data_IF_318232288859
#
_entry.id   IF_318232288859
#
_cell.length_a   1.000
_cell.length_b   1.000
_cell.length_c   1.000
_cell.angle_alpha   90.00
_cell.angle_beta   90.00
_cell.angle_gamma   90.00
#
_symmetry.space_group_name_H-M   'P 1'
#
loop_
_entity.id
_entity.type
_entity.pdbx_description
1 polymer ?
#
# COMPACT_ATOMS: atom_id res chain seq x y z
N UNK A 1 10.21 -20.04 -7.29
CA UNK A 1 9.71 -18.63 -7.75
C UNK A 1 8.93 -18.05 -7.27
N UNK A 2 7.94 -18.36 -7.18
CA UNK A 2 6.05 -17.96 -6.46
C UNK A 2 6.32 -17.19 -4.96
N UNK A 3 6.92 -17.65 -4.41
CA UNK A 3 7.70 -17.71 -3.09
C UNK A 3 8.67 -16.67 -2.68
N UNK A 4 9.50 -17.07 -3.55
CA UNK A 4 10.42 -15.70 -3.58
C UNK A 4 10.10 -14.40 -3.71
N UNK A 5 9.09 -14.57 -4.59
CA UNK A 5 8.11 -12.98 -5.16
C UNK A 5 7.31 -12.22 -3.94
N UNK A 6 6.60 -13.41 -2.91
CA UNK A 6 5.81 -13.09 -1.96
C UNK A 6 7.16 -12.79 -0.64
N UNK A 7 8.14 -13.31 -0.44
CA UNK A 7 8.85 -12.63 0.45
C UNK A 7 8.94 -11.43 0.20
N UNK A 8 9.31 -10.76 -1.45
CA UNK A 8 9.94 -9.62 -1.70
C UNK A 8 8.54 -8.51 -1.42
N UNK A 9 7.85 -9.01 -1.81
CA UNK A 9 6.28 -8.38 -1.72
C UNK A 9 6.01 -8.01 -0.17
N UNK A 10 6.16 -8.76 0.42
CA UNK A 10 6.09 -8.86 2.47
C UNK A 10 7.13 -7.88 3.20
N UNK A 11 8.37 -8.07 2.37
CA UNK A 11 9.59 -7.25 3.19
C UNK A 11 9.76 -5.70 2.76
N UNK A 12 9.58 -5.77 1.39
CA UNK A 12 10.49 -3.94 0.40
C UNK A 12 9.05 -3.99 -0.32
N UNK A 13 8.05 -4.43 -0.79
CA UNK A 13 7.21 -3.66 -1.93
C UNK A 13 5.85 -3.01 -1.35
N UNK A 14 6.04 -4.25 0.15
CA UNK A 14 4.26 -3.83 0.58
C UNK A 14 5.21 -3.51 2.31
N UNK A 15 6.08 -3.28 2.47
CA UNK A 15 6.67 -2.63 3.58
C UNK A 15 5.68 -1.65 4.30
N UNK A 16 5.38 -1.65 5.47
CA UNK A 16 3.84 -0.66 6.09
C UNK A 16 4.55 0.60 6.23
N UNK A 17 5.61 0.51 5.87
CA UNK A 17 6.52 2.47 6.11
C UNK A 17 6.20 2.62 4.49
N UNK A 18 6.75 1.94 3.48
CA UNK A 18 6.89 2.39 2.09
C UNK A 18 5.64 2.88 1.77
N UNK A 19 4.68 2.00 1.93
CA UNK A 19 3.31 1.67 1.61
C UNK A 19 2.81 3.53 2.33
N UNK A 20 2.86 3.82 3.77
CA UNK A 20 2.49 4.75 4.59
C UNK A 20 3.20 6.17 3.48
N UNK A 21 4.80 5.93 2.77
CA UNK A 21 5.16 7.05 2.46
C UNK A 21 4.64 7.14 0.79
N UNK A 22 3.93 6.22 0.20
CA UNK A 22 3.41 5.92 -0.90
C UNK A 22 1.96 6.86 -0.64
N UNK A 23 1.08 6.81 0.27
CA UNK A 23 -0.24 7.15 0.65
C UNK A 23 0.03 8.84 0.79
N UNK A 24 0.98 9.07 1.58
CA UNK A 24 1.13 10.60 1.86
C UNK A 24 2.01 11.32 0.43
N UNK A 25 2.76 10.50 -0.28
CA UNK A 25 3.08 10.95 -1.80
C UNK A 25 1.73 11.22 -2.55
N UNK A 26 1.19 10.18 -2.53
CA UNK A 26 -0.34 10.07 -3.43
C UNK A 26 -1.47 11.51 -2.79
N UNK A 27 -1.78 11.72 -1.25
CA UNK A 27 -2.65 12.57 -1.06
C UNK A 27 -1.50 14.30 -1.62
N UNK A 28 -0.63 14.34 -1.43
CA UNK A 28 0.07 15.26 -2.08
C UNK A 28 0.12 15.84 -3.52
N UNK A 29 0.26 14.26 -4.07
CA UNK A 29 -0.46 15.16 -5.72
C UNK A 29 -1.93 14.63 -5.71
N UNK A 30 -2.60 14.31 -5.02
CA UNK A 30 -4.32 14.61 -5.70
C UNK A 30 -4.11 16.33 -5.34
N UNK A 31 -3.46 17.07 -3.90
CA UNK A 31 -3.71 18.43 -3.66
C UNK A 31 -3.17 19.05 -4.70
N UNK A 32 -2.14 18.56 -5.19
CA UNK A 32 -1.17 19.34 -6.47
C UNK A 32 -1.81 19.46 -8.05
N UNK A 33 -2.82 18.21 -8.03
CA UNK A 33 -3.33 18.25 -9.39
C UNK A 33 -4.02 18.94 -10.19
N UNK A 34 -4.87 19.97 -9.48
CA UNK A 34 -5.58 21.24 -9.83
C UNK A 34 -4.57 22.11 -10.56
N UNK A 35 -3.08 22.38 -9.58
CA UNK A 35 -2.35 23.45 -9.94
C UNK A 35 -1.48 23.08 -11.22
N UNK A 36 -0.79 21.62 -10.83
CA UNK A 36 0.48 21.27 -11.97
C UNK A 36 -0.12 21.17 -13.48
N UNK A 37 0.59 21.54 -14.25
CA UNK A 37 0.16 21.40 -16.07
C UNK A 37 1.35 21.15 -16.73
N UNK A 38 1.05 20.15 -17.48
CA UNK A 38 1.91 19.34 -18.32
C UNK A 38 1.09 19.60 -20.22
N UNK A 39 2.34 20.41 -20.54
CA UNK A 39 2.04 20.86 -21.96
C UNK A 39 2.01 19.23 -22.99
N UNK A 40 0.76 19.22 -23.89
CA UNK A 40 0.55 18.11 -24.56
C UNK A 40 0.70 18.61 -26.26
N UNK A 41 -0.19 17.31 -26.73
CA UNK A 41 -0.19 17.69 -28.50
C UNK A 41 -0.97 18.57 -28.74
N UNK A 42 -0.77 19.94 -29.52
CA UNK A 42 -1.04 21.02 -29.81
C UNK A 42 -1.29 22.12 -28.95
N UNK A 43 -0.28 21.62 -27.78
CA UNK A 43 -0.02 22.98 -26.94
C UNK A 43 -1.45 23.04 -26.06
N UNK A 44 -1.96 21.91 -25.81
CA UNK A 44 -3.24 21.81 -25.27
C UNK A 44 -2.27 21.61 -23.63
N UNK A 45 -3.45 21.80 -22.14
CA UNK A 45 -2.71 21.51 -20.53
C UNK A 45 -3.29 20.41 -20.42
N UNK A 46 -2.76 19.44 -19.91
CA UNK A 46 -2.83 18.54 -19.16
C UNK A 46 -2.31 18.16 -17.36
N UNK A 47 -3.47 17.67 -16.77
CA UNK A 47 -2.93 17.60 -14.91
C UNK A 47 -2.09 16.39 -15.05
N UNK A 48 -1.99 16.07 -13.88
CA UNK A 48 -0.76 14.46 -13.70
C UNK A 48 -2.17 14.00 -13.83
N UNK A 49 -3.58 13.80 -13.61
CA UNK A 49 -4.45 12.70 -13.94
C UNK A 49 -5.06 12.57 -14.89
N UNK A 50 -4.69 13.52 -15.79
CA UNK A 50 -5.55 13.49 -17.67
C UNK A 50 -4.16 13.28 -18.18
N UNK A 51 -2.71 13.31 -17.70
CA UNK A 51 -1.35 13.26 -18.65
C UNK A 51 -1.49 12.29 -19.29
N UNK A 52 -2.47 10.57 -18.65
CA UNK A 52 -2.37 9.71 -19.65
C UNK A 52 -3.10 9.80 -20.68
N UNK A 53 -3.70 10.66 -20.84
CA UNK A 53 -4.14 10.58 -22.56
C UNK A 53 -4.22 11.46 -23.63
N UNK A 54 -2.65 12.00 -23.46
CA UNK A 54 -1.70 11.90 -24.20
C UNK A 54 -0.41 12.27 -24.05
N UNK A 55 0.52 11.40 -25.21
CA UNK A 55 1.65 10.79 -24.75
C UNK A 55 2.58 12.16 -24.72
N UNK A 56 2.48 12.99 -25.50
CA UNK A 56 3.58 14.32 -25.25
C UNK A 56 3.47 14.51 -23.92
N UNK A 57 2.07 14.91 -23.29
CA UNK A 57 2.10 15.25 -21.51
C UNK A 57 2.65 14.09 -20.72
N UNK A 58 2.09 13.00 -21.50
CA UNK A 58 2.78 12.02 -20.63
C UNK A 58 4.25 11.40 -20.06
N UNK A 59 4.86 12.10 -21.11
CA UNK A 59 6.56 11.48 -21.05
C UNK A 59 6.79 12.58 -20.54
N UNK A 60 6.27 13.63 -20.16
CA UNK A 60 6.92 14.50 -19.45
C UNK A 60 6.48 14.70 -18.05
N UNK A 61 5.33 13.51 -17.53
CA UNK A 61 4.93 13.38 -15.72
C UNK A 61 5.86 12.27 -15.46
N UNK A 62 6.95 12.91 -15.07
CA UNK A 62 8.06 11.44 -14.25
C UNK A 62 8.14 12.05 -12.81
N UNK A 63 9.09 11.70 -11.93
CA UNK A 63 9.24 11.76 -11.10
C UNK A 63 9.72 13.13 -10.14
N UNK A 64 10.27 13.84 -11.37
CA UNK A 64 10.35 14.95 -10.48
C UNK A 64 9.07 16.20 -10.10
N UNK A 65 7.78 15.55 -10.79
CA UNK A 65 6.75 16.10 -10.39
C UNK A 65 7.06 16.56 -8.51
N UNK A 66 7.83 15.70 -7.77
CA UNK A 66 8.01 15.45 -6.66
C UNK A 66 8.62 16.76 -6.27
N UNK A 67 10.05 16.75 -6.88
CA UNK A 67 10.51 18.13 -6.89
C UNK A 67 10.24 19.71 -7.26
N UNK A 68 9.23 19.70 -8.10
CA UNK A 68 8.08 20.74 -8.23
C UNK A 68 7.51 20.96 -7.71
N UNK A 69 6.49 20.13 -6.72
CA UNK A 69 5.42 20.16 -5.88
C UNK A 69 6.71 21.00 -4.52
N UNK A 70 7.61 20.42 -4.03
CA UNK A 70 8.37 20.54 -3.02
C UNK A 70 9.15 21.94 -3.03
N UNK A 71 9.52 22.54 -3.97
CA UNK A 71 10.23 23.90 -4.35
C UNK A 71 9.09 24.51 -4.85
N UNK A 72 8.45 24.76 -5.19
CA UNK A 72 7.25 25.67 -5.70
C UNK A 72 7.11 26.46 -4.98
N UNK A 73 6.44 28.16 -5.51
CA UNK A 73 6.69 29.03 -4.14
C UNK A 73 5.01 29.22 -4.39
N UNK A 74 4.25 28.62 -5.29
CA UNK A 74 2.89 28.43 -4.87
C UNK A 74 1.84 28.37 -4.08
N UNK A 75 1.36 29.40 -3.28
CA UNK A 75 0.33 29.26 -2.52
C UNK A 75 -0.66 28.48 -2.79
N UNK A 76 -1.00 27.68 -3.62
CA UNK A 76 -1.77 26.90 -3.74
C UNK A 76 -1.47 25.42 -3.69
N UNK A 77 -0.22 25.04 -3.69
CA UNK A 77 0.44 24.08 -3.47
C UNK A 77 0.86 23.65 -1.94
N UNK A 78 0.67 25.07 -1.38
CA UNK A 78 1.49 24.65 0.00
C UNK A 78 0.82 23.66 1.02
N UNK A 79 -0.39 23.24 0.71
CA UNK A 79 -0.89 21.49 1.46
C UNK A 79 -0.07 20.58 1.09
N UNK A 80 -0.17 20.54 -0.21
CA UNK A 80 0.90 19.07 -0.91
C UNK A 80 2.66 19.54 -0.59
N UNK A 81 2.86 20.61 -0.69
CA UNK A 81 4.20 20.73 -0.26
C UNK A 81 4.64 20.23 0.84
N UNK A 82 3.75 20.66 2.37
CA UNK A 82 3.99 20.75 3.64
C UNK A 82 4.01 19.25 3.89
N UNK A 83 3.18 18.09 2.94
CA UNK A 83 2.84 16.80 2.50
C UNK A 83 4.42 16.47 2.57
N UNK A 84 4.46 16.61 1.58
CA UNK A 84 6.10 16.44 1.15
C UNK A 84 7.70 16.65 1.56
N UNK A 85 6.98 17.54 2.10
CA UNK A 85 7.75 18.02 3.41
C UNK A 85 8.31 16.99 4.44
N UNK A 86 7.17 17.19 5.09
CA UNK A 86 6.68 15.70 6.30
C UNK A 86 7.39 14.73 5.93
N UNK A 87 7.07 14.00 4.27
CA UNK A 87 8.05 12.82 3.64
C UNK A 87 9.24 12.73 4.21
N UNK A 88 9.93 14.26 3.94
CA UNK A 88 11.57 14.47 3.59
C UNK A 88 12.11 14.34 4.85
N UNK A 89 11.78 15.26 5.98
CA UNK A 89 11.89 14.70 7.49
C UNK A 89 11.49 13.69 8.23
N UNK A 90 11.27 13.09 7.64
CA UNK A 90 11.01 11.21 8.04
C UNK A 90 9.45 11.55 8.81
N UNK A 91 8.32 12.58 9.14
CA UNK A 91 7.27 12.12 9.41
C UNK A 91 6.03 11.76 8.97
N UNK A 92 5.79 10.83 9.17
CA UNK A 92 4.88 9.97 8.47
C UNK A 92 3.35 10.33 9.37
N UNK A 93 2.44 9.56 8.45
CA UNK A 93 1.46 8.96 9.46
C UNK A 93 2.04 8.30 10.25
N UNK A 94 0.75 7.91 11.07
CA UNK A 94 0.59 7.03 12.44
C UNK A 94 0.46 6.08 11.99
N UNK A 95 1.28 4.93 12.33
CA UNK A 95 0.79 3.13 11.99
C UNK A 95 0.14 3.10 12.99
N UNK A 96 -1.19 2.40 12.62
CA UNK A 96 -2.29 2.12 13.91
C UNK A 96 -2.26 0.76 13.98
N UNK A 97 -2.19 -0.38 13.24
CA UNK A 97 -2.64 -1.39 12.98
C UNK A 97 -2.58 -2.38 11.74
N UNK A 98 -2.25 -3.70 11.65
CA UNK A 98 -2.15 -4.51 10.84
C UNK A 98 -2.95 -5.87 11.15
N UNK A 99 -4.36 -6.15 10.54
CA UNK A 99 -4.95 -7.53 10.63
C UNK A 99 -4.66 -8.30 8.72
N UNK A 100 -5.60 -9.46 8.72
CA UNK A 100 -5.77 -9.76 7.95
C UNK A 100 -7.00 -10.75 7.46
N UNK A 101 -7.94 -10.25 6.83
CA UNK A 101 -9.34 -10.63 5.94
C UNK A 101 -9.44 -12.04 5.01
N UNK A 102 -10.06 -12.68 5.15
CA UNK A 102 -10.47 -13.54 4.04
C UNK A 102 -10.20 -12.76 2.71
N UNK A 103 -9.65 -13.59 1.27
CA UNK A 103 -9.03 -13.20 0.03
C UNK A 103 -10.40 -12.80 -0.75
N UNK A 104 -11.64 -13.20 -0.43
CA UNK A 104 -13.19 -12.60 -1.08
C UNK A 104 -13.96 -11.71 -0.45
N UNK A 105 -13.45 -11.72 0.48
CA UNK A 105 -14.56 -10.59 1.69
C UNK A 105 -14.25 -8.93 1.16
N UNK A 106 -15.39 -8.84 0.93
CA UNK A 106 -15.67 -7.30 0.78
C UNK A 106 -15.26 -6.42 2.21
N UNK A 107 -13.97 -5.60 2.02
CA UNK A 107 -13.56 -4.69 3.30
C UNK A 107 -14.64 -3.20 3.20
N UNK A 108 -15.45 -3.13 4.30
CA UNK A 108 -15.84 -2.28 4.96
C UNK A 108 -15.52 -0.81 5.20
N UNK A 109 -14.66 -0.70 4.55
CA UNK A 109 -13.53 1.08 4.83
C UNK A 109 -14.53 1.85 5.32
N UNK A 110 -15.41 2.36 4.50
CA UNK A 110 -16.44 3.36 4.94
C UNK A 110 -16.61 3.56 6.45
N UNK A 111 -16.55 2.22 7.24
CA UNK A 111 -16.99 2.02 8.47
C UNK A 111 -16.28 2.91 9.35
N UNK A 112 -14.83 2.98 8.90
CA UNK A 112 -13.42 3.26 9.17
C UNK A 112 -13.14 4.51 8.95
N UNK A 113 -13.19 4.92 7.94
CA UNK A 113 -12.89 5.54 7.10
C UNK A 113 -14.39 7.13 7.32
N UNK A 114 -15.39 6.85 8.23
CA UNK A 114 -15.89 7.99 8.71
C UNK A 114 -15.29 8.98 9.56
N UNK A 115 -13.83 9.23 9.78
CA UNK A 115 -13.15 9.83 10.67
C UNK A 115 -12.05 10.37 9.28
N UNK A 116 -12.19 11.31 8.96
CA UNK A 116 -11.42 11.71 7.61
C UNK A 116 -10.05 11.85 7.52
N UNK A 117 -9.49 11.64 8.97
CA UNK A 117 -8.28 11.37 9.44
C UNK A 117 -7.57 9.84 9.64
N UNK A 118 -8.32 8.78 9.38
CA UNK A 118 -7.91 7.58 9.50
C UNK A 118 -8.04 7.33 7.14
N UNK A 119 -6.35 6.26 7.52
CA UNK A 119 -6.57 5.89 6.23
C UNK A 119 -6.66 4.30 6.05
N UNK A 120 -7.56 3.68 5.16
CA UNK A 120 -7.81 2.06 4.95
C UNK A 120 -7.31 1.67 3.51
N UNK A 121 -5.57 0.98 3.81
CA UNK A 121 -4.64 0.67 3.16
C UNK A 121 -5.01 -1.15 3.20
N UNK A 122 -5.64 -1.44 1.85
CA UNK A 122 -5.71 -3.09 1.67
C UNK A 122 -5.32 -3.01 0.82
N UNK A 123 -4.40 -4.37 1.17
CA UNK A 123 -2.89 -4.92 0.01
C UNK A 123 -3.37 -6.81 0.17
N UNK A 124 -3.75 -6.93 -1.56
CA UNK A 124 -3.74 -8.09 -2.19
C UNK A 124 -2.40 -8.82 -1.86
N UNK A 125 -1.98 -10.15 -1.37
CA UNK A 125 -1.06 -10.32 -1.50
C UNK A 125 -1.46 -11.99 -2.60
N UNK A 126 -0.70 -12.16 -3.52
CA UNK A 126 -1.52 -13.45 -4.22
C UNK A 126 0.01 -13.93 -4.88
N UNK A 127 0.16 -15.13 -5.22
CA UNK A 127 0.81 -16.04 -5.99
C UNK A 127 0.97 -15.23 -7.69
N UNK A 128 0.52 -14.40 -7.97
CA UNK A 128 -0.13 -13.97 -9.64
C UNK A 128 -1.16 -14.48 -9.94
N UNK A 129 -2.09 -15.19 -9.47
CA UNK A 129 -3.39 -15.77 -10.16
C UNK A 129 -3.97 -15.69 -9.18
N UNK A 130 -4.50 -14.50 -8.23
CA UNK A 130 -5.44 -14.78 -7.15
C UNK A 130 -5.15 -15.97 -6.20
N UNK A 131 -6.65 -16.50 -5.87
CA UNK A 131 -6.66 -17.46 -5.47
C UNK A 131 -5.85 -19.16 -5.87
N UNK A 132 -6.05 -19.21 -7.08
CA UNK A 132 -5.56 -20.22 -8.03
C UNK A 132 -4.20 -20.22 -8.37
N UNK A 133 -3.01 -21.33 -8.06
CA UNK A 133 -1.80 -21.93 -8.08
C UNK A 133 -1.40 -21.68 -9.52
N UNK A 134 -0.69 -20.78 -9.65
CA UNK A 134 -0.62 -20.72 -11.52
C UNK A 134 0.57 -21.83 -11.59
N UNK A 135 1.25 -22.82 -10.80
CA UNK A 135 1.61 -23.76 -11.26
C UNK A 135 1.02 -25.09 -11.64
N UNK A 136 -0.36 -24.70 -11.76
CA UNK A 136 -1.17 -25.95 -12.36
C UNK A 136 -1.52 -25.47 -14.12
N UNK A 137 -1.56 -24.24 -14.12
CA UNK A 137 -0.99 -23.60 -15.69
C UNK A 137 0.39 -24.06 -16.52
N UNK A 138 1.27 -24.47 -15.49
CA UNK A 138 2.62 -24.54 -16.15
C UNK A 138 2.34 -26.09 -16.54
N UNK A 139 3.20 -26.23 -18.05
CA UNK A 139 3.36 -27.39 -18.67
C UNK A 139 5.22 -27.99 -18.73
N UNK A 140 5.06 -28.89 -18.36
CA UNK A 140 6.47 -29.83 -18.41
C UNK A 140 6.84 -30.51 -19.56
N UNK A 141 7.71 -30.72 -19.61
CA UNK A 141 7.91 -32.02 -20.68
C UNK A 141 9.78 -32.91 -19.83
N UNK A 142 9.73 -34.47 -20.16
CA UNK A 142 10.38 -35.11 -19.93
C UNK A 142 11.82 -34.80 -20.64
N UNK A 143 13.31 -34.97 -19.92
CA UNK A 143 14.39 -34.43 -21.21
C UNK A 143 14.42 -35.98 -21.76
N UNK A 144 13.62 -36.73 -22.53
CA UNK A 144 13.62 -38.02 -23.00
C UNK A 144 12.47 -38.09 -24.10
N UNK A 145 11.59 -37.14 -24.22
CA UNK A 145 10.58 -36.74 -24.62
C UNK A 145 10.00 -35.04 -24.41
N UNK A 146 11.11 -34.41 -25.12
CA UNK A 146 10.74 -33.21 -25.05
C UNK A 146 9.85 -32.87 -25.93
N UNK A 147 9.43 -33.11 -27.36
CA UNK A 147 8.30 -32.49 -27.69
C UNK A 147 6.87 -33.03 -27.02
N UNK A 148 6.59 -33.61 -25.66
CA UNK A 148 5.13 -34.03 -25.01
C UNK A 148 5.30 -33.26 -24.02
N UNK A 149 4.33 -32.49 -23.57
CA UNK A 149 4.06 -31.13 -22.53
C UNK A 149 3.05 -32.27 -21.79
N UNK A 150 3.26 -32.05 -20.83
CA UNK A 150 2.58 -32.31 -19.51
C UNK A 150 2.30 -32.35 -18.16
N UNK A 151 1.19 -31.86 -17.62
CA UNK A 151 1.09 -31.00 -16.26
C UNK A 151 1.67 -32.11 -15.13
N UNK A 152 2.62 -30.79 -14.00
CA UNK A 152 3.42 -31.36 -13.31
C UNK A 152 2.53 -32.39 -12.47
N UNK A 153 3.14 -33.68 -12.04
CA UNK A 153 2.41 -34.46 -11.01
C UNK A 153 1.90 -33.88 -10.02
N UNK A 154 1.20 -33.60 -9.22
CA UNK A 154 0.87 -32.86 -7.71
C UNK A 154 1.52 -33.78 -6.66
N UNK A 155 1.60 -34.99 -6.85
CA UNK A 155 2.17 -35.89 -5.51
C UNK A 155 3.91 -36.11 -5.93
N UNK A 156 4.36 -36.06 -6.73
CA UNK A 156 6.00 -35.79 -6.84
C UNK A 156 6.64 -34.40 -6.74
N UNK A 157 6.32 -33.38 -7.04
CA UNK A 157 6.67 -31.99 -6.45
C UNK A 157 7.87 -32.14 -5.50
N UNK A 158 7.40 -32.44 -4.12
CA UNK A 158 8.16 -32.33 -2.85
C UNK A 158 7.66 -33.05 -1.97
N UNK A 159 8.58 -33.59 -0.78
CA UNK A 159 7.77 -33.99 0.53
C UNK A 159 7.89 -32.84 1.43
N UNK A 160 7.99 -31.63 1.04
CA UNK A 160 7.79 -30.27 1.64
C UNK A 160 6.65 -29.82 1.68
N UNK A 161 5.52 -29.59 2.31
CA UNK A 161 4.13 -28.99 2.04
C UNK A 161 3.99 -27.76 1.30
N UNK A 162 3.23 -27.91 0.69
CA UNK A 162 2.82 -26.84 -0.37
C UNK A 162 2.03 -25.68 -0.08
N UNK A 163 1.98 -24.28 0.34
CA UNK A 163 0.98 -23.97 0.82
C UNK A 163 -0.50 -23.70 0.43
N UNK A 164 -1.36 -23.91 1.19
CA UNK A 164 -3.10 -24.50 0.69
C UNK A 164 -3.40 -23.41 0.17
N UNK A 165 -3.45 -22.35 0.55
CA UNK A 165 -3.68 -20.84 0.07
C UNK A 165 -2.34 -20.38 -0.33
N UNK A 166 -3.11 -19.20 -1.68
CA UNK A 166 -2.42 -18.60 -2.59
C UNK A 166 -1.90 -17.53 -3.13
N UNK A 167 -3.14 -16.80 -1.77
CA UNK A 167 -3.81 -15.58 -1.97
C UNK A 167 -4.08 -15.30 -0.53
N UNK A 168 -3.91 -14.31 0.39
CA UNK A 168 -4.64 -13.17 1.69
C UNK A 168 -4.34 -11.56 1.43
N UNK A 169 -5.65 -11.17 1.96
CA UNK A 169 -6.01 -9.35 2.17
C UNK A 169 -5.43 -9.29 3.63
N UNK A 170 -4.57 -8.23 3.31
CA UNK A 170 -4.01 -7.44 4.71
C UNK A 170 -4.64 -5.84 4.67
N UNK A 171 -4.90 -5.35 5.72
CA UNK A 171 -5.71 -4.79 5.87
C UNK A 171 -4.47 -3.51 7.06
N UNK A 172 -4.07 -2.32 6.47
CA UNK A 172 -3.28 -1.97 7.33
C UNK A 172 -3.89 -0.29 7.57
N UNK A 173 -4.27 0.47 8.77
CA UNK A 173 -4.74 1.58 8.87
C UNK A 173 -4.19 2.43 9.18
N UNK A 174 -3.73 3.44 8.67
CA UNK A 174 -3.00 4.52 9.17
C UNK A 174 -3.87 5.76 9.91
N UNK A 175 -3.67 6.76 10.51
CA UNK A 175 -3.54 8.03 10.66
C UNK A 175 -2.81 9.41 10.98
N UNK A 176 -3.39 9.87 10.38
CA UNK A 176 -2.72 11.88 9.21
C UNK A 176 -2.44 12.27 10.82
N UNK A 177 -3.22 12.26 11.90
CA UNK A 177 -2.96 13.25 13.17
C UNK A 177 -1.61 12.72 13.62
N UNK A 178 -0.93 13.90 14.18
CA UNK A 178 0.63 13.76 15.09
C UNK A 178 0.63 13.88 16.37
N UNK A 179 0.26 14.81 16.57
CA UNK A 179 0.11 15.25 17.67
C UNK A 179 -1.11 15.24 18.27
N UNK A 180 -2.05 14.02 18.54
CA UNK A 180 -2.90 13.64 19.56
C UNK A 180 -2.86 12.33 19.34
N UNK A 181 -2.14 11.70 20.71
CA UNK A 181 -1.99 10.84 20.83
C UNK A 181 -3.24 9.86 21.61
N UNK A 182 -4.46 10.93 22.42
CA UNK A 182 -5.45 10.14 22.55
C UNK A 182 -6.38 9.82 21.62
N UNK A 183 -5.93 10.91 20.25
CA UNK A 183 -7.13 10.61 19.15
C UNK A 183 -6.52 8.87 18.53
N UNK A 184 -5.50 8.63 18.87
CA UNK A 184 -4.64 7.76 17.88
C UNK A 184 -5.29 6.53 18.77
N UNK A 185 -5.05 6.82 20.42
CA UNK A 185 -5.45 5.78 20.98
C UNK A 185 -6.73 5.05 20.98
N UNK A 186 -7.67 6.29 20.54
CA UNK A 186 -9.34 5.97 20.48
C UNK A 186 -9.68 5.09 19.35
N UNK A 187 -8.81 5.60 18.38
CA UNK A 187 -8.54 4.94 17.05
C UNK A 187 -8.11 3.66 16.94
N UNK A 188 -6.78 3.34 17.99
CA UNK A 188 -7.24 2.26 18.16
C UNK A 188 -7.33 0.99 18.40
N UNK A 189 -8.20 1.36 19.92
CA UNK A 189 -9.46 0.55 20.15
C UNK A 189 -10.57 0.23 19.37
N UNK A 190 -10.66 1.00 18.35
CA UNK A 190 -12.27 1.07 17.55
C UNK A 190 -11.78 0.31 16.30
N UNK A 191 -10.50 0.39 15.94
CA UNK A 191 -9.98 -0.78 15.03
C UNK A 191 -10.21 -2.20 15.63
N UNK A 192 -9.39 -2.24 16.65
CA UNK A 192 -9.72 -3.62 17.53
C UNK A 192 -11.14 -3.71 17.33
N UNK A 193 -12.22 -3.41 17.95
CA UNK A 193 -13.62 -3.46 18.04
C UNK A 193 -14.08 -4.34 16.60
N UNK A 194 -13.53 -2.83 15.68
CA UNK A 194 -14.18 -3.02 13.89
C UNK A 194 -13.09 -5.06 14.14
N UNK A 195 -12.33 -5.22 14.12
CA UNK A 195 -11.89 -6.40 13.54
C UNK A 195 -12.62 -7.51 14.47
N UNK A 196 -13.08 -7.37 15.41
CA UNK A 196 -13.96 -8.27 16.08
C UNK A 196 -14.97 -8.55 15.54
N UNK A 197 -15.78 -7.35 15.27
CA UNK A 197 -17.04 -7.54 14.87
C UNK A 197 -16.87 -8.38 13.43
N UNK A 198 -16.32 -8.34 12.83
CA UNK A 198 -15.78 -8.90 11.29
C UNK A 198 -15.61 -10.04 11.17
N UNK A 199 -14.78 -10.72 12.91
CA UNK A 199 -14.22 -11.61 12.75
C UNK A 199 -13.04 -12.10 11.49
N UNK A 200 -12.26 -10.92 11.83
CA UNK A 200 -10.94 -11.05 11.29
C UNK A 200 -9.69 -11.90 12.23
N UNK A 201 -8.20 -11.73 11.37
CA UNK A 201 -7.50 -12.29 12.46
C UNK A 201 -7.03 -11.42 13.14
N UNK A 202 -6.64 -12.12 14.89
CA UNK A 202 -6.62 -10.68 15.51
C UNK A 202 -5.37 -9.50 15.16
N UNK A 203 -5.88 -8.12 15.56
CA UNK A 203 -4.61 -7.42 14.71
C UNK A 203 -3.55 -7.32 15.49
N UNK A 204 -2.30 -6.83 14.78
CA UNK A 204 -0.94 -6.40 15.28
C UNK A 204 -0.72 -4.82 15.37
N UNK A 205 -1.25 -4.52 16.53
CA UNK A 205 -1.28 -2.95 16.97
C UNK A 205 -0.02 -2.11 16.84
N UNK A 206 0.37 -1.32 16.57
CA UNK A 206 1.49 -0.74 16.69
C UNK A 206 1.89 -0.20 18.54
N UNK A 207 2.80 -1.00 18.91
CA UNK A 207 3.56 -0.73 19.99
C UNK A 207 4.84 0.12 20.04
N UNK A 208 3.99 1.38 19.75
CA UNK A 208 4.47 3.15 19.98
C UNK A 208 3.93 3.92 21.09
N UNK A 209 4.15 3.28 22.39
CA UNK A 209 3.57 4.35 23.43
C UNK A 209 3.70 3.86 25.06
N UNK A 210 4.95 3.12 24.86
CA UNK A 210 5.89 3.03 26.23
C UNK A 210 7.39 4.14 26.44
N UNK A 211 8.09 4.22 25.34
CA UNK A 211 9.20 5.05 25.85
C UNK A 211 9.54 6.16 25.40
N UNK A 212 8.88 6.53 25.08
CA UNK A 212 8.72 8.56 24.93
C UNK A 212 7.95 9.40 26.20
N UNK A 213 8.29 8.89 27.59
CA UNK A 213 8.08 9.77 28.84
C UNK A 213 9.49 10.57 29.08
N UNK A 214 9.76 11.62 28.68
CA UNK A 214 11.33 11.76 29.37
C UNK A 214 11.01 12.13 30.50
N UNK A 215 12.32 11.49 31.38
CA UNK A 215 12.60 11.72 32.76
C UNK A 215 12.14 12.45 33.14
N UNK A 216 11.00 12.56 34.28
CA UNK A 216 11.03 13.91 35.19
C UNK A 216 11.98 14.28 35.98
N UNK A 217 12.76 15.29 35.27
CA UNK A 217 13.66 15.45 35.78
C UNK A 217 13.50 15.75 37.48
N UNK A 218 13.48 15.39 39.05
CA UNK A 218 13.83 15.89 39.80
C UNK A 218 14.65 16.56 40.83
#
# INVERSE_FOLDING_TARGET
>A
MFYTRNCLHRRACQHKVVNNIELMITDAFVKANPHIKFQGSGGNEYTMSTAIDDMEAYTKLTDHVFDQILYSPLPDLAEAREILQSVTKQHLYRFVGQTKAGFNVNIPKDELENDERAIVDVISMHWGLMENNPMDHVRYYKKRTPDVASPSPRDQVTEIPLPERFAEKWIRVYYRARNDPAAVMIFKDRFVIWCNTHHYQNPMISVEDEDEIPPVDN
#
